data_IF_652586440351
#
_entry.id   IF_652586440351
#
_cell.length_a   1.000
_cell.length_b   1.000
_cell.length_c   1.000
_cell.angle_alpha   90.00
_cell.angle_beta   90.00
_cell.angle_gamma   90.00
#
_symmetry.space_group_name_H-M   'P 1'
#
loop_
_entity.id
_entity.type
_entity.pdbx_description
1 polymer ?
#
# COMPACT_ATOMS: atom_id res chain seq x y z
N UNK A 1 23.25 -44.46 41.32
CA UNK A 1 22.06 -43.51 41.31
C UNK A 1 21.38 -42.92 40.21
N UNK A 2 20.39 -44.01 39.86
CA UNK A 2 19.56 -43.03 38.75
C UNK A 2 18.17 -42.95 39.24
N UNK A 3 17.93 -41.76 38.50
CA UNK A 3 15.84 -41.71 38.91
C UNK A 3 15.33 -42.42 37.64
N UNK A 4 14.32 -43.17 38.11
CA UNK A 4 13.50 -43.60 37.84
C UNK A 4 12.41 -42.48 37.39
N UNK A 5 11.84 -42.78 35.56
CA UNK A 5 10.41 -42.29 35.66
C UNK A 5 8.99 -42.87 36.17
N UNK A 6 8.11 -42.36 36.00
CA UNK A 6 6.47 -43.11 36.48
C UNK A 6 6.00 -42.88 35.31
N UNK A 7 5.63 -44.08 34.51
CA UNK A 7 4.73 -43.95 33.37
C UNK A 7 3.36 -44.14 33.75
N UNK A 8 2.55 -42.94 33.17
CA UNK A 8 1.10 -43.11 33.01
C UNK A 8 0.38 -43.47 31.68
N UNK A 9 0.02 -44.27 31.40
CA UNK A 9 -0.71 -44.41 30.30
C UNK A 9 -1.97 -43.95 30.38
N UNK A 10 -2.92 -42.87 29.11
CA UNK A 10 -4.07 -42.73 29.42
C UNK A 10 -4.04 -43.70 27.69
N UNK A 11 -5.05 -44.77 27.50
CA UNK A 11 -5.75 -44.82 26.36
C UNK A 11 -7.11 -44.24 26.28
N UNK A 12 -7.39 -43.43 25.18
CA UNK A 12 -9.00 -43.70 24.14
C UNK A 12 -8.54 -44.00 22.70
N UNK A 13 -9.28 -45.14 22.23
CA UNK A 13 -9.92 -45.70 21.47
C UNK A 13 -10.93 -44.56 20.70
N UNK A 14 -10.78 -44.43 19.63
CA UNK A 14 -12.48 -44.65 18.66
C UNK A 14 -12.31 -43.12 17.88
N UNK A 15 -12.30 -42.58 16.93
CA UNK A 15 -13.45 -42.09 15.61
C UNK A 15 -14.04 -41.12 15.76
N UNK A 16 -13.69 -39.91 15.68
CA UNK A 16 -14.92 -39.19 14.72
C UNK A 16 -13.60 -38.74 13.36
N UNK A 17 -14.02 -38.79 12.37
CA UNK A 17 -13.57 -38.84 10.81
C UNK A 17 -14.06 -36.83 10.61
N UNK A 18 -13.49 -36.28 10.96
CA UNK A 18 -14.07 -34.71 10.50
C UNK A 18 -13.20 -34.86 9.16
N UNK A 19 -14.25 -34.40 8.68
CA UNK A 19 -14.11 -34.12 7.29
C UNK A 19 -13.76 -32.92 6.68
N UNK A 20 -12.31 -32.55 6.35
CA UNK A 20 -11.29 -31.95 5.69
C UNK A 20 -11.85 -31.12 4.40
N UNK A 21 -12.55 -29.86 5.25
CA UNK A 21 -12.90 -28.97 4.27
C UNK A 21 -11.74 -28.16 4.10
N UNK A 22 -11.05 -28.72 3.32
CA UNK A 22 -9.94 -27.64 2.05
C UNK A 22 -10.23 -26.18 2.32
N UNK A 23 -9.91 -25.72 3.03
CA UNK A 23 -9.66 -23.92 2.78
C UNK A 23 -9.39 -23.73 1.99
N UNK A 24 -10.28 -23.10 0.96
CA UNK A 24 -10.05 -23.04 -0.91
C UNK A 24 -8.55 -22.22 -0.72
N UNK A 25 -7.85 -22.95 -1.27
CA UNK A 25 -6.36 -22.47 -1.32
C UNK A 25 -6.92 -21.15 -2.81
N UNK A 26 -6.21 -20.48 -2.29
CA UNK A 26 -6.60 -18.86 -3.06
C UNK A 26 -5.61 -18.55 -3.83
N UNK A 27 -5.54 -19.62 -5.23
CA UNK A 27 -4.50 -19.33 -6.55
C UNK A 27 -4.03 -17.82 -6.54
N UNK A 28 -2.76 -18.23 -5.78
CA UNK A 28 -2.00 -16.71 -6.11
C UNK A 28 -2.41 -16.25 -7.58
N UNK A 29 -2.05 -16.95 -8.48
CA UNK A 29 -2.33 -16.87 -9.73
C UNK A 29 -3.63 -15.83 -10.17
N UNK A 30 -4.65 -15.88 -9.40
CA UNK A 30 -6.00 -15.86 -9.76
C UNK A 30 -5.95 -14.28 -8.80
N UNK A 31 -5.01 -14.05 -8.12
CA UNK A 31 -4.95 -12.92 -7.30
C UNK A 31 -3.91 -11.95 -8.13
N UNK A 32 -2.89 -12.33 -8.33
CA UNK A 32 -2.25 -11.59 -9.92
C UNK A 32 -3.01 -11.32 -11.03
N UNK A 33 -3.61 -12.21 -11.66
CA UNK A 33 -4.69 -12.18 -12.66
C UNK A 33 -6.06 -11.37 -12.58
N UNK A 34 -6.22 -11.07 -11.27
CA UNK A 34 -7.08 -10.29 -10.86
C UNK A 34 -7.03 -9.17 -10.61
N UNK A 35 -5.69 -8.49 -10.59
CA UNK A 35 -4.83 -7.28 -10.41
C UNK A 35 -5.11 -7.01 -12.07
N UNK A 36 -4.60 -8.15 -13.05
CA UNK A 36 -4.19 -7.86 -14.55
C UNK A 36 -5.38 -7.19 -15.06
N UNK A 37 -6.35 -7.59 -15.01
CA UNK A 37 -7.74 -7.49 -15.46
C UNK A 37 -9.23 -6.70 -15.35
N UNK A 38 -8.76 -5.30 -14.84
CA UNK A 38 -9.46 -4.81 -14.86
C UNK A 38 -10.30 -3.96 -15.92
N UNK A 39 -11.29 -4.49 -16.32
CA UNK A 39 -11.90 -3.89 -17.57
C UNK A 39 -12.01 -2.15 -17.88
N UNK A 40 -12.10 -1.55 -18.87
CA UNK A 40 -11.87 0.00 -19.10
C UNK A 40 -13.04 0.87 -19.27
N UNK A 41 -14.55 0.50 -18.74
CA UNK A 41 -15.69 0.95 -19.08
C UNK A 41 -15.67 2.23 -18.48
N UNK A 42 -16.01 3.36 -19.61
CA UNK A 42 -16.25 4.84 -19.27
C UNK A 42 -16.08 4.98 -17.58
N UNK A 43 -14.83 6.12 -17.89
CA UNK A 43 -14.37 7.07 -16.97
C UNK A 43 -15.54 8.39 -16.60
N UNK A 44 -15.47 8.58 -15.00
CA UNK A 44 -16.70 9.88 -14.86
C UNK A 44 -16.21 10.83 -15.35
N UNK A 45 -16.63 11.98 -15.46
CA UNK A 45 -16.60 13.03 -15.91
C UNK A 45 -15.56 14.70 -14.86
N UNK A 46 -15.33 13.52 -14.30
CA UNK A 46 -14.11 14.26 -12.70
C UNK A 46 -12.90 14.26 -13.22
N UNK A 47 -12.43 13.24 -14.20
CA UNK A 47 -11.11 12.79 -14.39
C UNK A 47 -10.00 13.63 -15.08
N UNK A 48 -10.80 14.46 -16.19
CA UNK A 48 -10.45 15.56 -17.19
C UNK A 48 -9.92 16.72 -15.96
N UNK A 49 -10.54 17.02 -14.94
CA UNK A 49 -10.04 18.23 -13.80
C UNK A 49 -8.50 17.56 -13.40
N UNK A 50 -8.73 16.55 -13.11
CA UNK A 50 -7.29 16.12 -12.31
C UNK A 50 -6.16 16.02 -13.40
N UNK A 51 -6.26 16.06 -14.16
CA UNK A 51 -4.92 16.36 -15.48
C UNK A 51 -4.68 17.61 -15.71
N UNK A 52 -4.95 18.72 -15.04
CA UNK A 52 -4.33 20.35 -14.98
C UNK A 52 -3.75 20.64 -13.64
N UNK A 53 -3.38 19.79 -12.52
CA UNK A 53 -2.74 20.25 -11.54
C UNK A 53 -1.65 19.93 -11.65
N UNK A 54 -1.05 21.44 -11.42
CA UNK A 54 0.45 21.45 -10.92
C UNK A 54 1.04 22.13 -9.91
N UNK A 55 -0.25 22.63 -8.93
CA UNK A 55 -0.06 23.82 -8.00
C UNK A 55 -0.97 23.21 -6.68
N UNK A 56 -1.86 22.61 -7.13
CA UNK A 56 -2.86 22.18 -5.79
C UNK A 56 -3.55 20.82 -6.52
N UNK A 57 -4.42 20.85 -5.25
CA UNK A 57 -5.28 19.62 -5.50
C UNK A 57 -6.70 19.52 -6.34
N UNK A 58 -6.97 18.91 -7.03
CA UNK A 58 -8.35 18.95 -7.30
C UNK A 58 -9.87 19.74 -6.63
N UNK A 59 -10.63 20.29 -7.61
CA UNK A 59 -11.83 20.12 -6.17
C UNK A 59 -12.22 19.23 -5.32
N UNK A 60 -12.43 19.13 -4.47
CA UNK A 60 -13.11 18.19 -3.28
C UNK A 60 -14.34 17.02 -3.83
N UNK A 61 -15.51 17.63 -4.38
CA UNK A 61 -16.32 17.26 -5.13
C UNK A 61 -15.17 16.06 -6.21
N UNK A 62 -14.56 16.66 -7.32
CA UNK A 62 -13.50 15.58 -7.85
C UNK A 62 -12.94 14.39 -6.90
N UNK A 63 -12.37 14.98 -5.91
CA UNK A 63 -11.90 14.09 -5.06
C UNK A 63 -12.52 12.76 -4.48
N UNK A 64 -13.64 13.47 -3.78
CA UNK A 64 -14.45 12.38 -3.55
C UNK A 64 -14.86 11.27 -4.73
N UNK A 65 -15.25 11.30 -5.65
CA UNK A 65 -15.14 10.29 -6.73
C UNK A 65 -13.99 9.45 -7.27
N UNK A 66 -13.02 10.18 -7.03
CA UNK A 66 -11.62 9.46 -7.35
C UNK A 66 -11.51 8.49 -6.15
N UNK A 67 -11.41 8.98 -5.41
CA UNK A 67 -11.50 8.25 -3.55
C UNK A 67 -12.51 6.96 -3.59
N UNK A 68 -13.59 7.55 -4.15
CA UNK A 68 -14.47 5.79 -4.68
C UNK A 68 -13.70 5.15 -5.44
N UNK A 69 -13.67 5.64 -6.78
CA UNK A 69 -13.13 4.80 -7.60
C UNK A 69 -11.83 4.02 -6.94
N UNK A 70 -10.93 4.80 -6.46
CA UNK A 70 -9.94 4.10 -5.37
C UNK A 70 -9.74 3.21 -4.34
N UNK A 71 -11.14 3.17 -4.04
CA UNK A 71 -11.43 2.06 -2.86
C UNK A 71 -12.06 1.05 -3.29
N UNK A 72 -12.47 0.90 -4.79
CA UNK A 72 -13.32 0.03 -5.16
C UNK A 72 -12.02 -0.74 -6.19
N UNK A 73 -11.14 -0.29 -6.55
CA UNK A 73 -9.87 -0.92 -7.83
C UNK A 73 -8.99 -0.97 -6.64
N UNK A 74 -8.25 -0.35 -6.13
CA UNK A 74 -7.06 -1.19 -5.30
C UNK A 74 -7.70 -1.31 -3.67
N UNK A 75 -7.20 -2.78 -2.93
CA UNK A 75 -7.31 -3.11 -2.05
C UNK A 75 -5.93 -2.31 -1.23
N UNK A 76 -7.13 -1.82 -0.08
CA UNK A 76 -6.06 -0.65 0.95
C UNK A 76 -5.52 -1.52 2.01
N UNK A 77 -4.38 -2.74 2.41
CA UNK A 77 -4.60 -2.95 3.51
C UNK A 77 -3.61 -2.42 4.62
N UNK A 78 -3.11 -1.02 4.65
CA UNK A 78 -2.69 -0.24 5.39
C UNK A 78 -3.26 0.97 6.18
N UNK A 79 -4.56 1.10 5.23
CA UNK A 79 -5.30 2.70 5.42
C UNK A 79 -6.61 2.49 5.08
N UNK A 80 -7.26 2.21 6.80
CA UNK A 80 -8.80 2.33 6.59
C UNK A 80 -9.88 3.47 5.67
N UNK A 81 -10.70 2.81 4.94
CA UNK A 81 -11.34 3.72 4.62
C UNK A 81 -12.12 5.24 5.91
N UNK A 82 -11.93 4.80 7.44
CA UNK A 82 -12.07 6.11 7.64
C UNK A 82 -10.77 7.09 7.79
N UNK A 83 -9.87 6.61 7.74
CA UNK A 83 -8.70 6.85 7.92
C UNK A 83 -8.06 7.95 6.45
N UNK A 84 -8.41 7.38 5.68
CA UNK A 84 -8.61 8.16 3.96
C UNK A 84 -9.84 9.51 3.98
N UNK A 85 -11.04 9.32 4.26
CA UNK A 85 -11.89 10.17 4.96
C UNK A 85 -11.54 11.25 5.64
N UNK A 86 -10.54 11.11 6.90
CA UNK A 86 -10.25 12.17 7.57
C UNK A 86 -9.37 12.96 6.83
N UNK A 87 -8.16 11.99 6.37
CA UNK A 87 -7.27 12.80 5.46
C UNK A 87 -7.78 13.74 4.62
N UNK A 88 -8.71 13.04 3.82
CA UNK A 88 -9.58 13.60 2.80
C UNK A 88 -10.20 15.40 3.64
N UNK A 89 -10.57 15.25 4.60
CA UNK A 89 -11.16 16.37 5.39
C UNK A 89 -9.93 17.33 5.76
N UNK A 90 -9.22 16.84 6.07
CA UNK A 90 -8.13 17.69 6.61
C UNK A 90 -7.28 18.26 5.43
N UNK A 91 -7.58 17.82 4.33
CA UNK A 91 -6.51 18.07 3.16
C UNK A 91 -7.35 19.52 2.85
N UNK A 92 -8.93 19.68 2.91
CA UNK A 92 -9.50 20.87 2.47
C UNK A 92 -9.71 21.84 3.52
N UNK A 93 -9.51 21.46 4.66
CA UNK A 93 -9.44 21.84 6.29
C UNK A 93 -8.84 23.72 6.20
N UNK A 94 -9.33 24.68 6.92
CA UNK A 94 -8.45 25.44 7.11
C UNK A 94 -7.46 25.67 7.59
N UNK A 95 -6.38 24.47 8.08
CA UNK A 95 -5.29 24.06 8.89
C UNK A 95 -4.43 23.93 8.11
N UNK A 96 -3.37 25.02 9.07
CA UNK A 96 -1.99 25.10 9.03
C UNK A 96 -1.43 23.54 8.67
N UNK A 97 -1.67 22.28 9.57
CA UNK A 97 -0.98 20.83 9.42
C UNK A 97 -1.73 19.66 8.78
N UNK A 98 -1.96 20.46 7.40
CA UNK A 98 -2.26 19.56 6.52
C UNK A 98 -1.48 18.85 5.61
N UNK A 99 -0.39 19.27 5.60
CA UNK A 99 0.35 18.89 4.34
C UNK A 99 0.83 17.59 4.19
N UNK A 100 0.80 16.52 5.24
CA UNK A 100 0.73 15.28 5.22
C UNK A 100 -0.43 14.58 4.55
N UNK A 101 -1.52 15.21 4.72
CA UNK A 101 -3.27 14.57 4.10
C UNK A 101 -3.11 14.90 2.49
N UNK A 102 -2.58 16.60 2.33
CA UNK A 102 -1.90 16.68 1.01
C UNK A 102 -1.19 15.84 0.18
N UNK A 103 0.24 15.38 0.72
CA UNK A 103 0.63 14.19 0.16
C UNK A 103 -0.07 13.13 -0.22
N UNK A 104 -1.02 12.12 0.86
CA UNK A 104 -1.28 11.09 0.84
C UNK A 104 -2.27 11.41 -0.25
N UNK A 105 -3.12 12.17 0.07
CA UNK A 105 -4.87 12.48 -0.85
C UNK A 105 -4.33 12.74 -2.28
N UNK A 106 -3.01 13.81 -2.89
CA UNK A 106 -2.63 13.67 -3.90
C UNK A 106 -1.64 13.07 -4.88
N UNK A 107 -1.07 11.77 -3.94
CA UNK A 107 -0.65 10.79 -4.64
C UNK A 107 -1.61 9.76 -4.46
N UNK A 108 -2.56 9.57 -3.80
CA UNK A 108 -3.87 8.26 -4.29
C UNK A 108 -4.53 8.83 -5.46
N UNK A 109 -4.43 10.18 -5.65
CA UNK A 109 -5.10 11.18 -6.93
C UNK A 109 -4.50 11.13 -7.63
N UNK A 110 -3.40 10.57 -8.05
CA UNK A 110 -2.41 10.47 -9.20
C UNK A 110 -2.09 9.04 -9.35
N UNK A 111 -1.88 8.40 -8.12
CA UNK A 111 -2.12 6.70 -8.47
C UNK A 111 -3.79 6.47 -9.36
N UNK A 112 -4.72 6.90 -8.72
CA UNK A 112 -5.88 6.68 -9.44
C UNK A 112 -6.13 6.94 -11.09
N UNK A 113 -5.93 8.17 -10.91
CA UNK A 113 -5.80 8.39 -12.35
C UNK A 113 -4.60 8.17 -13.50
N UNK A 114 -3.63 7.44 -12.70
CA UNK A 114 -2.79 6.70 -13.92
C UNK A 114 -3.52 5.60 -14.10
N UNK A 115 -4.14 4.45 -12.96
CA UNK A 115 -4.46 3.27 -13.77
C UNK A 115 -5.77 3.06 -14.05
N UNK A 116 -6.73 4.26 -14.27
CA UNK A 116 -7.80 4.56 -15.05
C UNK A 116 -7.66 5.34 -16.26
N UNK A 117 -7.08 6.19 -16.54
CA UNK A 117 -6.57 7.40 -17.22
C UNK A 117 -5.58 6.56 -18.37
N UNK A 118 -6.28 6.45 -19.53
CA UNK A 118 -5.25 5.72 -20.52
C UNK A 118 -4.68 7.17 -21.42
N UNK A 119 -4.55 8.44 -21.52
CA UNK A 119 -3.32 9.36 -20.82
C UNK A 119 -4.20 10.78 -20.87
N UNK A 120 -3.51 12.29 -20.32
CA UNK A 120 -1.98 11.90 -20.55
C UNK A 120 -1.29 11.94 -19.33
N UNK A 121 -0.53 10.98 -18.97
CA UNK A 121 0.40 10.84 -17.74
C UNK A 121 1.13 11.47 -17.26
N UNK A 122 1.00 12.30 -18.33
CA UNK A 122 2.07 14.01 -17.33
C UNK A 122 1.61 14.77 -16.43
N UNK A 123 -0.14 14.77 -16.55
CA UNK A 123 -0.93 15.49 -15.35
C UNK A 123 -0.56 15.02 -14.03
N UNK A 124 -0.91 13.26 -14.10
CA UNK A 124 -1.06 12.59 -12.79
C UNK A 124 0.24 12.80 -12.26
N UNK A 125 1.74 12.86 -12.63
CA UNK A 125 3.14 12.77 -12.79
C UNK A 125 3.45 14.61 -11.81
N UNK A 126 2.96 15.58 -12.47
CA UNK A 126 3.02 16.69 -11.86
C UNK A 126 2.00 16.27 -10.71
N UNK A 127 0.94 15.98 -10.58
CA UNK A 127 0.17 16.15 -9.34
C UNK A 127 0.92 15.10 -8.11
N UNK A 128 1.64 14.06 -8.66
CA UNK A 128 2.72 13.25 -7.67
C UNK A 128 3.70 13.98 -7.54
N UNK A 129 4.23 14.98 -8.34
CA UNK A 129 5.36 15.67 -7.78
C UNK A 129 5.09 16.55 -6.56
N UNK A 130 4.20 17.30 -7.06
CA UNK A 130 3.54 18.25 -6.01
C UNK A 130 3.51 17.68 -4.88
N UNK A 131 2.92 16.54 -4.76
CA UNK A 131 2.50 15.77 -3.54
C UNK A 131 3.94 15.40 -3.08
N UNK A 132 4.97 15.01 -3.61
CA UNK A 132 6.21 14.85 -2.64
C UNK A 132 6.87 16.17 -2.54
N UNK A 133 6.27 17.13 -2.66
CA UNK A 133 6.94 18.50 -2.52
C UNK A 133 6.50 18.41 -1.07
N UNK A 134 5.12 18.28 -0.60
CA UNK A 134 4.30 18.42 0.62
C UNK A 134 4.75 17.48 1.58
N UNK A 135 5.09 16.21 1.07
CA UNK A 135 5.95 15.11 1.91
C UNK A 135 7.64 15.71 2.59
N UNK A 136 8.32 15.99 1.38
CA UNK A 136 9.40 17.00 1.88
C UNK A 136 9.77 17.88 3.09
N UNK A 137 8.16 18.80 3.20
CA UNK A 137 8.32 19.73 4.05
C UNK A 137 7.57 19.23 5.15
N UNK A 138 7.02 18.32 5.19
CA UNK A 138 5.94 17.81 6.61
C UNK A 138 7.52 16.71 7.25
N UNK A 139 8.39 16.12 6.32
CA UNK A 139 9.38 15.12 7.16
C UNK A 139 10.53 16.02 7.61
N UNK A 140 10.09 17.30 7.35
CA UNK A 140 11.12 18.58 7.79
C UNK A 140 10.84 18.84 8.91
N UNK A 141 9.41 19.07 9.74
CA UNK A 141 8.62 19.37 10.45
C UNK A 141 8.58 18.12 11.94
N UNK A 142 9.61 18.35 13.00
CA UNK A 142 9.38 17.04 14.03
C UNK A 142 8.20 16.50 14.44
N UNK A 143 7.93 15.16 13.89
CA UNK A 143 6.94 14.34 13.32
C UNK A 143 5.94 14.04 14.71
N UNK A 144 4.73 14.08 14.71
CA UNK A 144 4.30 14.03 15.94
C UNK A 144 3.36 12.44 16.11
N UNK A 145 3.66 11.66 14.60
CA UNK A 145 3.36 10.75 14.36
C UNK A 145 4.35 9.50 14.39
N UNK A 146 5.07 8.31 14.89
CA UNK A 146 5.65 7.41 14.05
C UNK A 146 5.63 6.95 13.27
N UNK A 147 5.06 6.41 12.96
CA UNK A 147 4.26 5.55 11.43
C UNK A 147 4.11 6.31 10.26
N UNK A 148 3.95 7.55 10.46
CA UNK A 148 3.90 8.41 9.18
C UNK A 148 4.86 8.45 8.05
N UNK A 149 6.15 8.31 8.27
CA UNK A 149 6.80 7.32 7.39
C UNK A 149 6.51 6.50 6.49
N UNK A 150 6.68 5.32 7.50
CA UNK A 150 5.75 3.90 7.05
C UNK A 150 4.46 3.73 6.38
N UNK A 151 3.41 4.45 6.42
CA UNK A 151 2.45 4.92 5.26
C UNK A 151 2.83 5.61 4.14
N UNK A 152 3.91 6.61 4.38
CA UNK A 152 4.25 7.03 3.43
C UNK A 152 4.78 6.20 1.98
N UNK A 153 5.64 5.66 2.54
CA UNK A 153 6.81 4.58 1.77
C UNK A 153 5.33 4.09 1.19
N UNK A 154 4.74 3.32 2.42
CA UNK A 154 3.47 2.56 1.22
C UNK A 154 2.76 3.26 0.16
N UNK A 155 2.46 4.37 0.47
CA UNK A 155 1.67 5.48 -0.24
C UNK A 155 2.14 5.73 -1.88
N UNK A 156 3.69 5.53 -1.38
CA UNK A 156 4.48 6.13 -3.10
C UNK A 156 4.73 4.75 -3.60
N UNK A 157 4.53 3.25 -2.90
CA UNK A 157 4.67 2.24 -3.11
C UNK A 157 3.49 1.86 -5.06
N UNK A 158 2.37 2.03 -4.01
CA UNK A 158 1.24 2.10 -4.46
C UNK A 158 1.35 3.11 -6.18
N UNK A 159 1.75 4.15 -5.79
CA UNK A 159 1.87 5.31 -6.81
C UNK A 159 2.92 4.11 -7.95
N UNK A 160 4.14 3.78 -7.27
CA UNK A 160 5.03 2.86 -8.29
C UNK A 160 4.63 1.41 -9.43
N UNK A 161 3.43 1.19 -8.42
CA UNK A 161 2.98 -0.16 -8.79
C UNK A 161 1.71 0.46 -10.59
N UNK A 162 1.24 1.27 -10.09
CA UNK A 162 0.59 2.20 -11.24
C UNK A 162 1.21 2.16 -12.19
N UNK A 163 2.53 2.85 -12.11
CA UNK A 163 3.17 2.88 -13.21
C UNK A 163 3.52 2.01 -14.41
N UNK A 164 3.26 1.91 -14.98
CA UNK A 164 4.15 0.71 -15.91
C UNK A 164 5.47 1.63 -16.72
N UNK A 165 6.72 0.38 -16.66
CA UNK A 165 7.83 1.51 -17.86
C UNK A 165 7.31 1.56 -19.01
N UNK A 166 5.97 1.07 -19.89
CA UNK A 166 5.48 1.67 -21.23
C UNK A 166 5.04 2.77 -21.14
N UNK A 167 4.15 3.21 -20.52
CA UNK A 167 3.54 4.45 -19.42
C UNK A 167 4.92 5.77 -19.85
N UNK A 168 5.84 5.47 -18.89
CA UNK A 168 6.85 6.31 -18.90
C UNK A 168 7.43 6.57 -20.40
N UNK A 169 7.92 5.75 -20.99
CA UNK A 169 8.41 5.66 -22.14
C UNK A 169 7.81 6.49 -23.40
N UNK A 170 6.29 7.06 -23.02
CA UNK A 170 5.67 8.09 -23.95
C UNK A 170 5.90 9.45 -23.73
N UNK A 171 5.90 9.69 -22.13
CA UNK A 171 6.14 11.03 -21.49
C UNK A 171 7.66 11.52 -21.88
N UNK A 172 8.14 10.71 -21.79
CA UNK A 172 10.12 11.56 -22.17
C UNK A 172 10.61 11.99 -20.78
N UNK A 173 10.03 11.31 -19.67
CA UNK A 173 10.43 11.70 -18.13
C UNK A 173 11.51 10.83 -17.96
N UNK A 174 12.43 11.87 -17.13
CA UNK A 174 14.04 11.12 -16.87
C UNK A 174 13.42 9.76 -15.62
N UNK A 175 13.76 8.81 -15.95
CA UNK A 175 13.42 7.48 -14.44
C UNK A 175 13.77 7.97 -13.56
N UNK A 176 14.49 8.93 -13.37
CA UNK A 176 15.29 9.26 -11.65
C UNK A 176 13.92 9.87 -10.79
N UNK A 177 12.67 10.51 -11.43
CA UNK A 177 12.13 10.89 -10.55
C UNK A 177 11.00 10.13 -10.40
N UNK A 178 10.78 8.57 -10.74
CA UNK A 178 9.85 7.76 -10.05
C UNK A 178 10.39 7.07 -9.15
N UNK A 179 9.49 6.62 -8.35
CA UNK A 179 9.78 5.50 -7.25
C UNK A 179 10.52 4.19 -7.39
N UNK A 180 11.39 4.09 -7.00
CA UNK A 180 11.84 2.69 -6.77
C UNK A 180 10.86 1.75 -6.18
N UNK A 181 10.35 0.89 -6.84
CA UNK A 181 9.19 -0.25 -5.70
C UNK A 181 10.71 -1.05 -4.81
N UNK A 182 11.35 -1.37 -5.88
CA UNK A 182 12.80 -2.19 -4.56
C UNK A 182 13.42 -1.59 -3.83
N UNK A 183 13.47 0.35 -3.44
CA UNK A 183 14.42 0.63 -2.51
C UNK A 183 13.08 1.04 -1.75
N UNK A 184 11.60 1.14 -2.14
CA UNK A 184 10.22 1.28 -1.32
C UNK A 184 10.34 -0.26 -0.50
N UNK A 185 10.62 -0.99 -1.25
CA UNK A 185 10.26 -2.77 -0.27
C UNK A 185 10.82 -2.62 0.86
N UNK A 186 12.42 -2.50 0.71
CA UNK A 186 13.58 -2.27 1.35
C UNK A 186 13.20 -1.51 2.50
N UNK A 187 12.98 -0.14 2.75
CA UNK A 187 12.97 0.99 2.94
C UNK A 187 11.41 0.40 4.27
N UNK A 188 10.52 0.52 3.78
CA UNK A 188 9.59 -0.12 4.56
C UNK A 188 9.90 -1.33 5.36
N UNK A 189 10.65 -2.54 5.05
CA UNK A 189 10.72 -3.66 5.90
C UNK A 189 12.00 -3.02 7.16
N UNK A 190 12.73 -1.90 6.96
CA UNK A 190 13.78 -1.26 7.51
C UNK A 190 13.02 -0.53 8.55
N UNK A 191 11.69 0.56 8.76
CA UNK A 191 11.32 1.11 9.26
C UNK A 191 10.18 0.42 9.93
N UNK A 192 10.01 -1.13 9.32
CA UNK A 192 8.94 -2.14 10.58
C UNK A 192 9.53 -2.23 11.58
N UNK A 193 11.05 -2.87 10.93
CA UNK A 193 12.19 -3.62 12.47
C UNK A 193 12.48 -2.11 13.27
N UNK A 194 12.73 -1.29 12.78
CA UNK A 194 13.20 -0.06 13.89
C UNK A 194 12.07 0.27 14.63
N UNK A 195 11.16 0.72 14.35
CA UNK A 195 9.80 0.52 14.96
C UNK A 195 9.03 -0.64 16.27
N UNK A 196 9.87 -1.76 15.68
CA UNK A 196 9.43 -3.01 16.08
C UNK A 196 7.79 -3.84 16.21
N UNK A 197 7.43 -3.14 14.75
CA UNK A 197 6.55 -4.16 14.34
C UNK A 197 6.43 -5.49 14.43
N UNK A 198 7.75 -6.40 14.01
CA UNK A 198 7.76 -7.82 14.02
C UNK A 198 8.60 -7.91 14.97
N UNK A 199 8.05 -8.59 15.89
CA UNK A 199 6.54 -9.42 16.56
C UNK A 199 5.73 -9.01 17.44
N UNK A 200 5.70 -7.69 17.46
CA UNK A 200 5.11 -6.65 18.17
C UNK A 200 4.18 -5.70 18.30
N UNK A 201 3.51 -5.98 17.11
CA UNK A 201 2.70 -5.39 16.70
C UNK A 201 1.19 -5.42 17.50
N UNK A 202 1.09 -4.24 18.29
CA UNK A 202 0.25 -4.11 19.33
C UNK A 202 -1.50 -3.66 19.19
N UNK A 203 -1.19 -3.07 17.88
CA UNK A 203 -2.73 -2.31 17.43
C UNK A 203 -2.93 -2.64 15.99
N UNK A 204 -4.62 -2.85 15.71
CA UNK A 204 -4.62 -3.27 14.16
C UNK A 204 -3.99 -2.43 13.32
N UNK A 205 -3.79 -1.22 13.49
CA UNK A 205 -2.82 -0.19 12.64
C UNK A 205 -1.65 -0.75 12.27
N UNK A 206 -0.76 -0.86 13.40
CA UNK A 206 0.52 -1.50 13.18
C UNK A 206 0.53 -2.90 12.68
N UNK A 207 -0.21 -3.64 13.30
CA UNK A 207 -0.65 -4.90 12.16
C UNK A 207 -0.82 -4.73 10.64
N UNK A 208 -1.35 -4.05 9.91
CA UNK A 208 -2.13 -3.61 9.08
C UNK A 208 -0.51 -3.14 8.09
N UNK A 209 0.20 -2.06 8.96
CA UNK A 209 1.28 -1.28 8.56
C UNK A 209 2.19 -2.54 8.08
N UNK A 210 2.53 -3.48 8.81
CA UNK A 210 3.32 -4.32 8.58
C UNK A 210 3.28 -5.56 7.75
N UNK A 211 1.39 -5.86 7.60
CA UNK A 211 1.38 -6.96 6.47
C UNK A 211 1.61 -6.37 5.62
N UNK A 212 1.34 -4.70 5.29
CA UNK A 212 1.33 -4.43 3.74
C UNK A 212 2.78 -3.97 3.65
N UNK A 213 4.00 -3.35 4.58
CA UNK A 213 4.98 -3.53 4.17
C UNK A 213 5.90 -5.06 3.90
N UNK A 214 5.50 -5.87 4.29
CA UNK A 214 6.19 -7.48 4.31
C UNK A 214 5.49 -7.96 2.60
N UNK A 215 4.03 -7.62 2.72
CA UNK A 215 3.56 -8.24 0.88
C UNK A 215 4.39 -7.26 -0.19
N UNK A 216 4.84 -6.04 0.29
CA UNK A 216 5.18 -5.18 -0.79
C UNK A 216 6.42 -5.90 -1.02
N UNK A 217 7.64 -6.55 0.16
CA UNK A 217 8.53 -7.24 0.24
C UNK A 217 8.55 -8.17 -0.53
N UNK A 218 7.51 -8.96 -0.35
CA UNK A 218 7.30 -9.87 -1.16
C UNK A 218 7.05 -9.87 -2.46
N UNK A 219 6.29 -8.89 -3.21
CA UNK A 219 5.94 -8.12 -4.61
C UNK A 219 7.49 -8.12 -5.12
N UNK A 220 8.21 -7.36 -4.68
CA UNK A 220 9.38 -6.85 -5.03
C UNK A 220 10.23 -8.51 -5.37
N UNK A 221 10.58 -8.76 -4.10
CA UNK A 221 11.38 -9.99 -4.26
C UNK A 221 11.09 -11.19 -5.04
N UNK A 222 9.89 -11.10 -5.80
CA UNK A 222 9.40 -11.99 -6.97
C UNK A 222 9.53 -11.05 -8.08
N UNK A 223 9.59 -10.08 -8.07
CA UNK A 223 9.46 -8.96 -9.08
C UNK A 223 10.88 -8.84 -9.67
N UNK A 224 11.65 -8.85 -9.16
CA UNK A 224 13.67 -8.39 -9.55
C UNK A 224 14.22 -9.82 -8.67
N UNK A 225 13.54 -11.02 -8.95
CA UNK A 225 14.51 -12.38 -8.64
C UNK A 225 15.56 -11.95 -7.29
N UNK A 226 15.08 -11.52 -6.12
CA UNK A 226 15.48 -10.91 -4.96
C UNK A 226 15.04 -12.39 -3.75
N UNK A 227 16.50 -12.80 -2.93
CA UNK A 227 15.83 -13.30 -1.57
C UNK A 227 14.90 -12.55 -1.24
N UNK A 228 14.12 -12.94 -0.60
CA UNK A 228 12.70 -12.72 0.03
C UNK A 228 13.64 -12.72 1.67
N UNK A 229 13.42 -11.08 2.35
CA UNK A 229 13.67 -10.74 3.72
C UNK A 229 13.39 -10.77 5.07
N UNK A 230 12.62 -11.56 5.26
CA UNK A 230 12.31 -11.99 6.63
C UNK A 230 11.57 -13.54 7.27
N UNK A 231 12.05 -14.08 8.25
CA UNK A 231 12.14 -15.75 8.39
C UNK A 231 10.91 -16.30 8.03
N UNK A 232 10.44 -17.49 7.16
CA UNK A 232 9.55 -18.47 7.51
C UNK A 232 9.08 -18.85 8.46
N UNK A 233 8.80 -18.44 9.58
CA UNK A 233 8.65 -19.08 10.95
C UNK A 233 6.95 -18.47 11.50
N UNK A 234 6.29 -17.62 10.63
CA UNK A 234 4.85 -17.24 10.06
C UNK A 234 4.19 -18.16 9.92
N UNK A 235 4.34 -19.15 9.16
CA UNK A 235 3.46 -20.20 7.97
C UNK A 235 3.62 -21.31 9.54
N UNK A 236 2.70 -21.31 10.26
CA UNK A 236 2.18 -22.84 11.45
C UNK A 236 1.98 -23.83 10.27
N UNK A 237 2.71 -24.32 10.35
CA UNK A 237 2.24 -26.37 9.62
C UNK A 237 1.99 -26.66 11.25
#
# INVERSE_FOLDING_TARGET
MTPQQPTESFSYNDTTSVESTDPAEVDLADLIESIGKVSFAALPAGFSQVTACSSSLPPRDVVDSVLQTYLHRFAMPFLSRTSLLGHCDSTYAETSDNLYSVFLIGTIIATTAVAVVPEPLSSSLQLYHFSIQRLSITLRTKAPDPFRELEAVLTLASFARAVTPDAISSVGVTTSLLPDLRMLAGLGIRISVDHGLHPCAQSPREKALFDAAYALDVEAALLFHLPIGLPEATVHV
#
